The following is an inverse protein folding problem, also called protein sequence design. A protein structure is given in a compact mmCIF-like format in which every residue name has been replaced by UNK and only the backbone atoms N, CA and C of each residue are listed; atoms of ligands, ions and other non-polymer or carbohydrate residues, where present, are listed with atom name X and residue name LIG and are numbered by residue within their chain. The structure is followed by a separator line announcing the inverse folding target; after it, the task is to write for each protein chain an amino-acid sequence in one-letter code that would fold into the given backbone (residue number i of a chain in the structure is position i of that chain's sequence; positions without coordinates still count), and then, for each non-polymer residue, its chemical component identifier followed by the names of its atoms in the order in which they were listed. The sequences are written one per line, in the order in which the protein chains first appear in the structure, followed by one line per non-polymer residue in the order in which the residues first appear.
data_IF_140946172338
#
_entry.id   IF_140946172338
#
_cell.length_a   1.000
_cell.length_b   1.000
_cell.length_c   1.000
_cell.angle_alpha   90.00
_cell.angle_beta   90.00
_cell.angle_gamma   90.00
#
_symmetry.space_group_name_H-M   'P 1'
#
loop_
_entity.id
_entity.type
_entity.pdbx_description
1 polymer ?
#
# COMPACT_ATOMS: atom_id res chain seq x y z
N UNK A 1 -6.76 5.05 23.57
CA UNK A 1 -6.12 4.04 24.52
C UNK A 1 -6.84 2.55 24.22
N UNK A 2 -6.24 2.22 22.52
CA UNK A 2 -6.55 0.64 22.31
C UNK A 2 -6.42 -0.50 22.39
N UNK A 3 -6.23 -1.26 23.11
CA UNK A 3 -5.29 -2.94 22.78
C UNK A 3 -5.56 -3.84 21.66
N UNK A 4 -4.90 -4.72 21.50
CA UNK A 4 -4.85 -5.81 20.59
C UNK A 4 -4.19 -7.29 21.21
N UNK A 5 -5.31 -8.22 21.62
CA UNK A 5 -4.88 -9.12 22.45
C UNK A 5 -5.06 -10.31 21.22
N UNK A 6 -3.90 -11.10 21.32
CA UNK A 6 -4.06 -12.64 20.93
C UNK A 6 -5.24 -13.54 21.23
N UNK A 7 -5.51 -14.25 20.53
CA UNK A 7 -6.70 -15.44 20.91
C UNK A 7 -6.64 -16.34 21.89
N UNK A 8 -5.55 -16.43 23.23
CA UNK A 8 -5.64 -16.43 24.13
C UNK A 8 -5.91 -15.73 25.06
N UNK A 9 -5.34 -14.24 25.22
CA UNK A 9 -5.29 -13.33 26.14
C UNK A 9 -6.68 -12.56 25.61
N UNK A 10 -7.50 -12.82 24.58
CA UNK A 10 -8.85 -12.30 24.07
C UNK A 10 -10.09 -13.19 25.37
N UNK A 11 -9.51 -14.49 25.35
CA UNK A 11 -10.54 -15.66 26.58
C UNK A 11 -10.14 -15.32 27.89
N UNK A 12 -8.98 -14.78 28.19
CA UNK A 12 -8.43 -14.72 29.44
C UNK A 12 -8.77 -13.39 29.88
N UNK A 13 -9.17 -12.10 28.54
CA UNK A 13 -9.62 -11.34 29.95
C UNK A 13 -11.12 -10.36 29.30
N UNK A 14 -11.57 -11.87 28.57
CA UNK A 14 -13.15 -11.21 27.65
C UNK A 14 -14.27 -10.25 28.52
N UNK A 15 -14.24 -10.88 29.83
CA UNK A 15 -15.12 -10.10 30.84
C UNK A 15 -15.09 -8.85 31.47
N UNK A 16 -13.35 -8.59 31.38
CA UNK A 16 -12.80 -7.07 31.43
C UNK A 16 -12.94 -6.31 30.40
N UNK A 17 -12.84 -6.99 29.25
CA UNK A 17 -13.07 -5.89 27.74
C UNK A 17 -14.58 -5.46 28.06
N UNK A 18 -15.66 -6.25 28.03
CA UNK A 18 -16.86 -6.28 28.01
C UNK A 18 -17.14 -5.23 29.31
N UNK A 19 -16.90 -4.93 30.55
CA UNK A 19 -16.60 -4.18 31.46
C UNK A 19 -16.28 -2.56 31.08
N UNK A 20 -14.94 -2.62 30.25
CA UNK A 20 -14.62 -1.43 29.95
C UNK A 20 -15.23 -0.93 28.81
N UNK A 21 -15.94 -1.79 27.92
CA UNK A 21 -16.66 -1.25 27.00
C UNK A 21 -17.99 -0.84 27.07
N UNK A 22 -18.84 -1.47 27.98
CA UNK A 22 -20.03 -0.93 28.37
C UNK A 22 -19.32 0.72 28.98
N UNK A 23 -18.50 0.94 30.05
CA UNK A 23 -17.93 1.87 30.58
C UNK A 23 -17.36 2.87 29.46
N UNK A 24 -16.81 2.59 28.27
CA UNK A 24 -16.78 3.64 27.01
C UNK A 24 -17.96 3.82 26.23
N UNK A 25 -18.74 3.30 25.99
CA UNK A 25 -20.55 3.54 25.75
C UNK A 25 -21.27 4.91 26.65
N UNK A 26 -20.98 4.56 28.16
CA UNK A 26 -21.35 5.36 29.26
C UNK A 26 -20.50 7.05 28.77
N UNK A 27 -19.24 6.96 28.36
CA UNK A 27 -18.24 7.93 28.21
C UNK A 27 -18.73 8.40 26.69
N UNK A 28 -18.51 7.85 25.86
CA UNK A 28 -19.28 8.29 24.59
C UNK A 28 -20.56 9.06 24.73
N UNK A 29 -21.81 8.35 25.57
CA UNK A 29 -22.94 9.47 25.64
C UNK A 29 -23.00 10.47 26.65
N UNK A 30 -22.39 10.85 27.82
CA UNK A 30 -21.76 11.91 28.61
C UNK A 30 -21.11 13.10 27.38
N UNK A 31 -20.09 12.22 26.52
CA UNK A 31 -19.76 13.47 25.65
C UNK A 31 -20.95 13.81 24.79
N UNK A 32 -21.38 12.89 24.39
CA UNK A 32 -22.81 13.34 23.00
C UNK A 32 -23.76 14.63 23.99
N UNK A 33 -23.93 13.89 25.14
CA UNK A 33 -24.80 15.48 25.98
C UNK A 33 -24.05 16.54 26.41
N UNK A 34 -22.93 16.48 27.13
CA UNK A 34 -22.36 17.38 27.21
C UNK A 34 -21.93 18.78 25.97
N UNK A 35 -22.04 18.37 24.90
CA UNK A 35 -21.78 19.14 23.46
C UNK A 35 -23.20 19.54 23.07
N UNK A 36 -24.00 18.90 23.11
CA UNK A 36 -25.82 19.29 23.19
C UNK A 36 -26.30 20.28 24.16
N UNK A 37 -25.27 20.35 25.33
CA UNK A 37 -25.67 21.64 26.44
C UNK A 37 -24.75 22.37 25.97
N UNK A 38 -23.83 22.53 25.71
CA UNK A 38 -22.55 23.52 25.54
C UNK A 38 -22.95 24.45 24.29
N UNK A 39 -24.24 24.11 23.30
CA UNK A 39 -24.35 24.30 22.26
C UNK A 39 -25.91 25.33 22.27
N UNK A 40 -26.65 25.18 23.41
CA UNK A 40 -27.22 25.57 23.25
C UNK A 40 -27.62 27.27 24.11
N UNK A 41 -27.78 27.95 23.27
CA UNK A 41 -27.53 29.65 23.63
C UNK A 41 -28.95 30.28 24.78
N UNK A 42 -29.66 29.38 25.33
CA UNK A 42 -30.44 29.99 26.22
C UNK A 42 -29.36 29.95 27.82
N UNK A 43 -28.46 28.73 27.68
CA UNK A 43 -27.32 28.52 28.85
C UNK A 43 -26.01 29.30 29.13
N UNK A 44 -25.99 30.10 27.90
CA UNK A 44 -25.09 30.95 27.63
C UNK A 44 -24.50 32.10 29.15
N UNK A 45 -25.50 31.90 29.90
CA UNK A 45 -25.48 32.94 31.38
C UNK A 45 -24.78 32.10 32.80
N UNK A 46 -25.16 30.30 32.72
CA UNK A 46 -24.82 29.51 33.17
C UNK A 46 -23.78 28.55 32.71
N UNK A 47 -22.94 29.02 31.60
CA UNK A 47 -21.42 28.20 31.30
C UNK A 47 -20.66 28.17 32.33
N UNK A 48 -20.48 26.91 33.33
CA UNK A 48 -19.27 26.82 34.02
C UNK A 48 -18.56 26.93 33.30
N UNK A 49 -17.16 28.11 32.39
CA UNK A 49 -16.32 28.09 32.07
C UNK A 49 -15.37 26.47 32.04
N UNK A 50 -16.09 25.39 30.94
CA UNK A 50 -15.64 24.25 30.58
C UNK A 50 -15.94 24.34 28.98
N UNK A 51 -14.83 24.90 28.58
CA UNK A 51 -14.80 25.31 26.77
C UNK A 51 -14.58 23.30 26.10
N UNK A 52 -14.62 23.31 25.42
CA UNK A 52 -14.78 21.78 24.57
C UNK A 52 -13.26 21.12 25.06
N UNK A 53 -12.37 22.50 24.90
CA UNK A 53 -11.03 22.13 25.06
C UNK A 53 -10.74 21.37 26.60
N UNK A 54 -11.88 21.98 27.42
CA UNK A 54 -11.47 21.06 29.64
C UNK A 54 -12.46 19.87 29.32
N UNK A 55 -12.76 18.92 28.25
CA UNK A 55 -13.47 18.04 28.40
C UNK A 55 -12.92 16.70 28.95
N UNK A 56 -13.26 16.74 29.89
CA UNK A 56 -12.49 15.18 30.46
C UNK A 56 -12.40 14.24 29.34
N UNK A 57 -11.10 13.60 29.61
CA UNK A 57 -11.01 11.97 28.68
C UNK A 57 -11.12 10.96 29.14
N UNK A 58 -10.95 9.74 28.87
CA UNK A 58 -12.30 8.69 29.03
C UNK A 58 -11.22 8.36 30.14
N UNK A 59 -9.61 8.63 29.97
CA UNK A 59 -8.99 8.14 30.90
C UNK A 59 -9.23 8.80 32.50
N UNK A 60 -9.89 10.07 32.34
CA UNK A 60 -10.15 11.12 33.49
C UNK A 60 -11.18 10.30 34.05
N UNK A 61 -12.26 10.31 33.20
CA UNK A 61 -13.91 10.08 33.08
C UNK A 61 -13.76 8.73 34.08
N UNK A 62 -12.82 7.52 33.82
CA UNK A 62 -13.16 6.11 34.52
C UNK A 62 -12.36 6.28 36.01
N UNK A 63 -11.57 7.29 36.17
CA UNK A 63 -11.08 7.41 37.37
C UNK A 63 -11.66 8.58 38.62
N UNK A 64 -11.89 9.25 38.04
CA UNK A 64 -12.68 10.28 38.87
C UNK A 64 -14.30 9.56 38.94
N UNK A 65 -15.52 9.19 38.22
CA UNK A 65 -16.69 8.68 38.37
C UNK A 65 -16.87 7.34 38.77
N UNK A 66 -15.80 6.57 38.68
CA UNK A 66 -15.98 4.98 39.04
C UNK A 66 -15.29 4.08 39.89
N UNK A 67 -14.27 4.61 40.16
CA UNK A 67 -13.04 4.33 41.17
C UNK A 67 -12.77 3.05 40.77
N UNK A 68 -11.69 3.10 40.13
CA UNK A 68 -10.40 1.98 40.06
C UNK A 68 -9.90 2.22 41.24
N UNK A 69 -10.04 1.93 43.18
CA UNK A 69 -9.97 2.15 43.66
C UNK A 69 -9.41 0.75 43.92
N UNK A 70 -8.78 -0.11 43.59
CA UNK A 70 -8.67 -1.25 44.25
C UNK A 70 -6.75 -1.76 43.99
N UNK A 71 -6.04 -1.30 45.13
CA UNK A 71 -4.15 -2.25 45.14
C UNK A 71 -3.46 -1.36 43.83
N UNK A 72 -2.93 -0.41 44.31
CA UNK A 72 -1.37 -0.44 43.89
C UNK A 72 -0.83 0.09 42.05
N UNK A 73 -2.05 -0.23 41.16
CA UNK A 73 -1.56 0.95 39.69
C UNK A 73 -2.97 1.42 39.34
N UNK A 74 -2.67 2.60 39.28
CA UNK A 74 -3.83 3.35 38.39
C UNK A 74 -4.18 2.36 37.03
N UNK A 75 -4.71 1.32 36.70
CA UNK A 75 -4.99 0.69 35.60
C UNK A 75 -6.54 1.62 34.28
N UNK A 76 -5.18 2.34 34.05
CA UNK A 76 -6.36 2.69 32.48
C UNK A 76 -7.15 1.52 31.63
N UNK A 77 -8.50 1.97 31.83
CA UNK A 77 -9.43 1.04 31.24
C UNK A 77 -9.23 0.49 30.22
N UNK A 78 -8.66 -0.36 29.25
CA UNK A 78 -8.03 -0.61 28.28
C UNK A 78 -9.23 -1.19 27.54
N UNK A 79 -9.33 -0.65 26.07
CA UNK A 79 -10.65 -1.32 25.21
C UNK A 79 -9.76 -2.38 23.84
N UNK A 80 -10.22 -3.48 23.78
CA UNK A 80 -9.92 -4.45 23.23
C UNK A 80 -10.60 -3.96 21.55
N UNK A 81 -9.78 -4.03 20.54
CA UNK A 81 -10.07 -3.86 18.96
C UNK A 81 -10.98 -3.97 18.42
N UNK A 82 -10.99 -5.86 18.74
CA UNK A 82 -12.29 -6.37 18.49
C UNK A 82 -13.50 -5.95 19.13
N UNK A 83 -13.88 -5.75 19.77
CA UNK A 83 -14.99 -4.93 20.77
C UNK A 83 -15.30 -3.61 20.12
N UNK A 84 -14.06 -2.69 19.37
CA UNK A 84 -14.07 -1.45 19.41
C UNK A 84 -14.60 -1.69 18.43
N UNK A 85 -14.04 -2.06 17.36
CA UNK A 85 -15.02 -2.63 15.59
C UNK A 85 -16.33 -3.26 15.36
N UNK A 86 -16.67 -4.07 16.36
CA UNK A 86 -17.42 -5.16 15.93
C UNK A 86 -18.89 -4.41 15.72
N UNK A 87 -19.42 -3.07 15.89
CA UNK A 87 -20.36 -2.63 14.88
C UNK A 87 -20.57 -1.27 14.28
N UNK A 88 -18.99 -1.20 14.19
CA UNK A 88 -18.19 0.34 13.51
C UNK A 88 -18.21 0.17 12.28
N UNK A 89 -19.10 1.22 11.54
CA UNK A 89 -18.36 1.07 10.24
C UNK A 89 -16.99 1.50 9.52
N UNK A 90 -16.21 1.41 9.34
CA UNK A 90 -14.97 2.41 8.99
C UNK A 90 -14.58 2.64 7.57
N UNK A 91 -14.85 3.73 7.57
CA UNK A 91 -14.42 4.67 5.96
C UNK A 91 -12.97 4.19 5.56
N UNK A 92 -11.94 4.42 6.32
CA UNK A 92 -10.71 4.59 6.29
C UNK A 92 -10.12 3.50 7.61
N UNK A 93 -9.17 2.52 7.22
CA UNK A 93 -8.58 1.66 8.36
C UNK A 93 -6.74 1.63 7.77
N UNK A 94 -5.94 2.09 8.55
CA UNK A 94 -4.20 2.24 8.64
C UNK A 94 -3.71 1.87 9.39
N UNK A 95 -2.85 1.16 9.10
CA UNK A 95 -1.92 0.23 9.76
C UNK A 95 -0.41 0.75 9.27
N UNK A 96 0.34 1.47 10.14
CA UNK A 96 1.49 2.12 10.30
C UNK A 96 2.34 1.35 11.12
N UNK A 97 3.69 1.27 10.79
CA UNK A 97 4.72 0.83 12.00
C UNK A 97 4.39 -0.16 12.56
N UNK A 98 3.67 -1.63 12.27
CA UNK A 98 3.56 -2.67 12.46
C UNK A 98 4.87 -3.77 11.83
N UNK A 99 5.53 -4.55 12.82
CA UNK A 99 6.13 -5.49 12.41
C UNK A 99 5.30 -6.57 12.10
N UNK A 100 5.73 -7.82 11.37
CA UNK A 100 5.32 -8.99 11.47
C UNK A 100 3.82 -9.45 11.91
N UNK A 101 4.24 -9.69 13.48
CA UNK A 101 3.77 -10.15 14.60
C UNK A 101 2.54 -9.42 15.25
N UNK A 102 2.99 -8.42 15.04
CA UNK A 102 1.87 -6.79 15.27
C UNK A 102 0.60 -7.34 14.17
N UNK A 103 1.16 -6.96 13.06
CA UNK A 103 0.66 -7.29 11.78
C UNK A 103 -0.54 -7.78 12.08
N UNK A 104 -0.27 -9.23 11.82
CA UNK A 104 -0.65 -10.89 12.17
C UNK A 104 -2.17 -10.48 13.51
N UNK A 105 -1.40 -10.07 14.58
CA UNK A 105 -2.48 -10.15 15.70
C UNK A 105 -3.55 -8.90 15.77
N UNK A 106 -3.37 -7.71 15.34
CA UNK A 106 -4.10 -6.78 14.65
C UNK A 106 -5.15 -7.62 13.53
N UNK A 107 -4.86 -8.27 12.46
CA UNK A 107 -5.21 -8.78 11.30
C UNK A 107 -6.36 -9.88 11.54
N UNK A 108 -6.04 -11.09 12.70
CA UNK A 108 -6.89 -11.73 13.10
C UNK A 108 -7.56 -11.22 14.15
N UNK A 109 -7.42 -9.81 14.87
CA UNK A 109 -8.27 -9.21 15.52
C UNK A 109 -9.82 -8.82 14.42
N UNK A 110 -9.12 -8.20 13.63
CA UNK A 110 -10.28 -7.63 12.36
C UNK A 110 -11.26 -8.75 12.14
N UNK A 111 -9.98 -9.82 11.47
CA UNK A 111 -11.24 -11.23 10.70
C UNK A 111 -12.10 -11.74 11.43
N UNK A 112 -11.38 -11.79 12.91
CA UNK A 112 -12.69 -12.59 13.64
C UNK A 112 -14.13 -11.63 14.18
N UNK A 113 -14.17 -10.51 13.46
CA UNK A 113 -15.61 -9.63 13.90
C UNK A 113 -15.94 -9.18 12.16
N UNK A 114 -15.17 -9.38 11.54
CA UNK A 114 -15.76 -9.12 9.86
C UNK A 114 -16.45 -7.71 9.78
N UNK A 115 -15.89 -6.75 10.35
CA UNK A 115 -16.53 -5.20 10.35
C UNK A 115 -16.33 -4.45 8.77
N UNK A 116 -17.65 -3.90 8.58
CA UNK A 116 -17.45 -2.85 7.60
C UNK A 116 -16.43 -1.86 7.36
N UNK A 117 -15.72 -2.33 6.50
CA UNK A 117 -14.07 -1.35 6.61
C UNK A 117 -14.24 -1.05 4.76
N UNK A 118 -14.26 0.19 4.60
CA UNK A 118 -14.42 0.27 3.00
C UNK A 118 -13.28 0.26 2.32
N UNK A 119 -11.91 0.67 3.35
CA UNK A 119 -10.23 0.91 2.34
C UNK A 119 -9.44 0.41 3.77
N UNK A 120 -8.71 -0.30 3.11
CA UNK A 120 -7.43 -0.47 3.92
C UNK A 120 -5.98 -0.23 3.97
N UNK A 121 -4.81 0.73 4.37
CA UNK A 121 -3.74 0.31 3.95
C UNK A 121 -2.80 0.04 5.27
N UNK A 122 -1.69 -0.83 4.59
CA UNK A 122 -0.69 -1.66 5.43
C UNK A 122 0.36 -0.42 5.17
N UNK A 123 1.13 0.33 5.56
CA UNK A 123 1.97 1.76 5.93
C UNK A 123 3.17 1.06 6.94
N UNK A 124 3.40 -0.18 7.00
CA UNK A 124 4.28 -0.06 7.68
C UNK A 124 6.27 -0.34 7.24
N UNK A 125 5.94 0.00 5.82
CA UNK A 125 7.49 0.15 5.30
C UNK A 125 8.76 -0.61 5.87
N UNK A 126 9.52 -0.01 6.47
CA UNK A 126 10.68 -0.63 6.94
C UNK A 126 10.37 -1.51 8.19
N UNK A 127 9.67 -1.59 8.64
CA UNK A 127 9.36 -2.39 9.60
C UNK A 127 8.27 -3.73 9.42
N UNK A 128 8.07 -3.94 7.86
CA UNK A 128 7.37 -5.15 7.68
C UNK A 128 8.06 -5.63 6.56
N UNK A 129 8.19 -7.14 6.53
CA UNK A 129 8.74 -7.79 5.78
C UNK A 129 7.64 -9.63 5.81
N UNK A 130 7.13 -9.68 4.14
CA UNK A 130 6.06 -10.89 4.65
C UNK A 130 7.45 -12.08 4.34
N UNK A 131 6.80 -13.11 5.09
CA UNK A 131 7.42 -14.64 4.51
C UNK A 131 6.41 -15.60 3.92
N UNK A 132 6.96 -17.04 3.34
CA UNK A 132 6.58 -17.64 2.91
C UNK A 132 5.23 -18.27 3.30
N UNK A 133 4.92 -18.38 4.40
CA UNK A 133 3.79 -18.71 4.77
C UNK A 133 2.92 -17.66 5.59
N UNK A 134 2.83 -16.52 5.02
CA UNK A 134 2.22 -15.71 5.30
C UNK A 134 1.30 -15.61 4.05
N UNK A 135 1.55 -15.77 2.86
CA UNK A 135 0.91 -15.95 1.49
C UNK A 135 -0.94 -16.61 1.76
N UNK A 136 -0.54 -18.07 2.70
CA UNK A 136 -1.38 -18.36 2.81
C UNK A 136 -2.71 -18.07 4.01
N UNK A 137 -2.12 -16.76 4.67
CA UNK A 137 -2.75 -16.30 5.80
C UNK A 137 -3.64 -14.75 4.93
N UNK A 138 -2.91 -14.19 4.21
CA UNK A 138 -3.53 -13.32 3.31
C UNK A 138 -4.77 -14.28 2.33
N UNK A 139 -4.40 -15.14 1.77
CA UNK A 139 -5.45 -15.64 1.16
C UNK A 139 -6.95 -16.13 1.52
N UNK A 140 -6.61 -16.52 2.90
CA UNK A 140 -8.07 -16.16 3.84
C UNK A 140 -8.40 -15.45 4.88
N UNK A 141 -7.90 -14.28 4.70
CA UNK A 141 -7.98 -13.20 5.28
C UNK A 141 -8.60 -12.49 4.69
N UNK A 142 -10.19 -11.46 5.69
CA UNK A 142 -11.20 -10.71 4.90
C UNK A 142 -10.36 -9.65 4.86
N UNK A 143 -9.81 -8.95 5.63
CA UNK A 143 -8.93 -8.10 5.62
C UNK A 143 -8.43 -7.51 4.29
N UNK A 144 -7.53 -8.66 3.79
CA UNK A 144 -7.54 -7.76 2.16
C UNK A 144 -8.22 -8.16 1.15
N UNK A 145 -9.81 -8.61 1.96
CA UNK A 145 -10.44 -8.50 0.37
C UNK A 145 -11.12 -7.03 0.15
N UNK A 146 -10.94 -6.18 0.90
CA UNK A 146 -11.48 -4.54 0.49
C UNK A 146 -10.74 -4.12 -0.23
N UNK A 147 -11.95 -3.21 -1.16
CA UNK A 147 -11.64 -2.44 -2.80
C UNK A 147 -10.85 -1.04 -2.08
N UNK A 148 -9.59 -1.16 -1.65
CA UNK A 148 -8.46 -0.86 -1.92
C UNK A 148 -6.99 -1.25 -0.90
N UNK A 149 -6.62 -1.82 -0.98
CA UNK A 149 -4.94 -2.28 -0.27
C UNK A 149 -3.80 -1.42 -0.59
N UNK A 150 -3.06 -0.71 -0.07
CA UNK A 150 -1.91 0.14 -0.22
C UNK A 150 -1.15 -0.71 0.78
N UNK A 151 -0.16 -1.53 0.07
CA UNK A 151 0.71 -2.26 1.04
C UNK A 151 2.18 -1.89 1.34
N UNK A 152 2.78 -1.14 1.62
CA UNK A 152 4.19 -0.61 1.77
C UNK A 152 4.60 -1.35 3.01
N UNK A 153 5.84 -2.18 2.26
CA UNK A 153 6.50 -3.09 2.80
C UNK A 153 8.30 -2.73 2.85
N UNK A 154 9.21 -3.20 3.24
CA UNK A 154 10.50 -3.16 3.27
C UNK A 154 11.02 -3.77 2.17
N UNK A 155 10.64 -5.30 1.69
CA UNK A 155 11.34 -5.95 1.02
C UNK A 155 10.08 -6.88 0.78
N UNK A 156 10.09 -7.60 -0.87
CA UNK A 156 9.28 -8.60 -1.10
C UNK A 156 10.03 -10.01 -1.53
N UNK A 157 10.91 -10.66 -0.22
CA UNK A 157 11.64 -11.96 -0.56
C UNK A 157 10.78 -12.85 -1.83
N UNK A 158 9.25 -12.83 -1.70
CA UNK A 158 8.43 -14.09 -2.74
C UNK A 158 7.50 -13.66 -3.39
N UNK A 159 8.42 -12.38 -4.50
CA UNK A 159 7.83 -11.35 -5.58
C UNK A 159 6.96 -11.97 -6.03
N UNK A 160 6.82 -13.69 -7.18
CA UNK A 160 5.97 -14.62 -7.32
C UNK A 160 4.82 -14.49 -6.35
N UNK A 161 5.26 -15.52 -5.54
CA UNK A 161 4.04 -15.65 -4.84
C UNK A 161 3.63 -15.00 -3.86
N UNK A 162 4.03 -13.28 -3.65
CA UNK A 162 3.41 -12.75 -3.33
C UNK A 162 2.25 -11.55 -4.18
N UNK A 163 2.87 -11.38 -4.92
CA UNK A 163 2.64 -10.07 -6.02
C UNK A 163 1.63 -11.36 -6.98
N UNK A 164 1.73 -12.71 -7.01
CA UNK A 164 0.63 -13.17 -7.62
C UNK A 164 -0.73 -13.73 -6.97
N UNK A 165 -0.82 -13.22 -5.79
CA UNK A 165 -2.23 -13.39 -4.71
C UNK A 165 -3.39 -13.35 -5.97
N UNK A 166 -4.31 -13.51 -6.12
CA UNK A 166 -4.91 -13.22 -7.08
C UNK A 166 -6.36 -12.08 -6.44
N UNK A 167 -6.43 -11.88 -5.06
CA UNK A 167 -7.39 -10.86 -4.74
C UNK A 167 -6.38 -9.74 -5.08
N UNK A 168 -4.94 -9.47 -4.93
CA UNK A 168 -4.63 -7.88 -4.93
C UNK A 168 -4.41 -7.75 -6.84
N UNK A 169 -5.03 -8.50 -7.19
CA UNK A 169 -5.65 -8.43 -8.43
C UNK A 169 -6.54 -6.92 -9.10
N UNK A 170 -5.89 -5.88 -9.78
CA UNK A 170 -6.32 -4.90 -10.04
C UNK A 170 -6.74 -4.16 -8.99
N UNK A 171 -6.77 -4.09 -7.63
CA UNK A 171 -7.53 -3.51 -6.81
C UNK A 171 -6.24 -2.59 -6.09
N UNK A 172 -4.81 -3.63 -5.80
CA UNK A 172 -4.14 -3.42 -4.59
C UNK A 172 -2.37 -2.50 -5.32
N UNK A 173 -2.33 -1.57 -4.42
CA UNK A 173 -0.72 -0.87 -5.01
C UNK A 173 0.40 -1.43 -3.74
N UNK A 174 1.61 -1.47 -4.11
CA UNK A 174 1.94 -1.40 -3.54
C UNK A 174 3.34 -0.85 -3.72
N UNK A 175 4.19 -0.50 -2.61
CA UNK A 175 5.26 -0.05 -2.31
C UNK A 175 6.36 -0.74 -1.75
N UNK A 176 7.76 -1.05 -2.20
CA UNK A 176 8.57 -2.05 -1.52
C UNK A 176 9.98 -1.34 -1.54
N UNK A 177 10.19 -1.48 -0.40
CA UNK A 177 11.69 -0.55 0.32
C UNK A 177 12.77 -0.95 -0.57
N UNK A 178 13.05 -1.99 -0.90
CA UNK A 178 14.28 -2.66 -1.60
C UNK A 178 14.11 -4.25 -1.91
N UNK A 179 14.68 -4.26 -3.58
CA UNK A 179 14.66 -5.71 -4.37
C UNK A 179 16.01 -5.81 -4.59
N UNK A 180 16.05 -6.70 -4.64
CA UNK A 180 17.96 -7.60 -5.84
C UNK A 180 16.92 -7.55 -6.95
N UNK A 181 18.13 -7.80 -7.75
CA UNK A 181 18.25 -8.31 -9.45
C UNK A 181 17.34 -9.16 -9.73
N UNK A 182 17.42 -10.61 -8.74
CA UNK A 182 16.53 -11.97 -8.84
C UNK A 182 14.97 -11.56 -8.47
N UNK A 183 14.27 -10.48 -8.06
CA UNK A 183 13.71 -10.29 -7.75
C UNK A 183 13.22 -9.57 -8.31
N UNK A 184 13.53 -8.05 -9.13
CA UNK A 184 12.89 -7.08 -10.20
C UNK A 184 13.02 -8.14 -11.41
N UNK A 185 13.61 -8.67 -11.59
CA UNK A 185 13.60 -9.73 -12.88
C UNK A 185 12.53 -10.63 -12.68
N UNK A 186 11.56 -10.84 -11.68
CA UNK A 186 10.31 -11.84 -11.59
C UNK A 186 9.16 -10.20 -11.59
N UNK A 187 9.20 -9.22 -11.59
CA UNK A 187 8.16 -8.63 -11.28
C UNK A 187 6.94 -8.24 -12.71
N UNK A 188 7.72 -8.63 -13.65
CA UNK A 188 6.58 -8.64 -14.51
C UNK A 188 5.70 -9.80 -14.69
N UNK A 189 5.75 -10.83 -13.89
CA UNK A 189 4.75 -11.74 -13.20
C UNK A 189 3.75 -11.33 -12.21
N UNK A 190 3.88 -10.05 -11.86
CA UNK A 190 2.69 -9.47 -10.73
C UNK A 190 1.41 -9.65 -11.20
N UNK A 191 0.20 -9.46 -10.65
CA UNK A 191 -0.61 -8.97 -10.88
C UNK A 191 -1.67 -8.10 -10.41
N UNK A 192 -1.07 -7.63 -9.42
CA UNK A 192 -1.08 -5.83 -8.76
C UNK A 192 -1.48 -4.89 -9.69
N UNK A 193 -2.18 -4.19 -9.05
CA UNK A 193 -2.80 -2.96 -9.57
C UNK A 193 -1.38 -1.78 -10.25
N UNK A 194 -0.48 -1.72 -9.10
CA UNK A 194 0.80 -0.47 -9.20
C UNK A 194 2.10 -1.24 -8.42
N UNK A 195 2.88 -0.94 -8.45
CA UNK A 195 4.36 -1.59 -8.26
C UNK A 195 5.45 -0.26 -7.71
N UNK A 196 5.76 0.32 -6.71
CA UNK A 196 6.21 1.16 -6.44
C UNK A 196 7.61 0.59 -6.08
N UNK A 197 9.28 0.53 -6.10
CA UNK A 197 10.25 0.13 -5.55
C UNK A 197 11.24 1.29 -5.70
N UNK A 198 11.58 1.30 -3.84
CA UNK A 198 12.24 2.79 -3.46
C UNK A 198 13.57 2.55 -3.75
N UNK A 199 13.97 1.47 -3.59
CA UNK A 199 15.49 0.89 -4.09
C UNK A 199 15.70 -0.18 -4.28
N UNK A 200 16.79 -0.54 -5.23
CA UNK A 200 17.34 -2.15 -5.58
C UNK A 200 18.58 -1.96 -6.56
N UNK A 201 18.65 -3.33 -7.05
CA UNK A 201 19.39 -3.97 -8.15
C UNK A 201 18.78 -4.45 -9.30
N UNK A 202 19.18 -3.81 -10.81
CA UNK A 202 18.64 -4.71 -11.23
C UNK A 202 19.18 -5.08 -12.78
N UNK A 203 19.65 -5.92 -13.73
CA UNK A 203 19.77 -6.08 -15.23
C UNK A 203 18.90 -5.72 -15.68
N UNK A 204 18.99 -4.73 -16.56
CA UNK A 204 17.81 -3.86 -17.63
C UNK A 204 17.26 -5.45 -18.72
N UNK A 205 18.68 -5.91 -19.19
CA UNK A 205 18.41 -6.64 -20.66
C UNK A 205 17.80 -7.93 -19.90
N UNK A 206 17.90 -8.12 -18.93
CA UNK A 206 16.89 -9.44 -18.19
C UNK A 206 15.55 -9.24 -18.06
N UNK A 207 15.58 -7.94 -17.08
CA UNK A 207 14.27 -7.11 -16.78
C UNK A 207 13.42 -6.90 -18.07
N UNK A 208 13.97 -5.99 -18.95
CA UNK A 208 13.26 -5.48 -20.39
C UNK A 208 12.34 -7.08 -21.23
N UNK A 209 13.68 -7.96 -20.94
CA UNK A 209 13.25 -9.48 -22.10
C UNK A 209 12.32 -9.91 -21.42
N UNK A 210 12.41 -9.76 -19.77
CA UNK A 210 11.17 -11.00 -19.40
C UNK A 210 10.07 -9.82 -19.20
N UNK A 211 9.85 -9.05 -19.20
CA UNK A 211 8.58 -7.64 -19.16
C UNK A 211 8.19 -7.51 -20.90
N UNK A 212 8.86 -7.64 -22.11
CA UNK A 212 8.49 -7.24 -22.74
C UNK A 212 7.89 -8.73 -23.36
N UNK A 213 7.98 -9.91 -23.03
CA UNK A 213 7.38 -11.09 -23.16
C UNK A 213 6.36 -11.35 -22.49
N UNK A 214 6.14 -10.71 -21.29
CA UNK A 214 5.08 -11.30 -20.12
C UNK A 214 3.61 -10.00 -20.74
N UNK A 215 2.41 -10.38 -20.62
CA UNK A 215 1.26 -10.27 -20.60
C UNK A 215 0.74 -9.42 -19.39
N UNK A 216 0.91 -7.74 -19.86
CA UNK A 216 0.76 -6.88 -18.92
C UNK A 216 -0.59 -6.93 -17.92
N UNK A 217 -0.13 -7.66 -16.44
CA UNK A 217 -1.27 -7.53 -15.80
C UNK A 217 -1.29 -6.44 -14.87
N UNK A 218 -0.24 -5.65 -14.61
CA UNK A 218 -0.01 -4.58 -13.79
C UNK A 218 0.01 -3.40 -14.83
N UNK A 219 -0.72 -1.84 -13.90
CA UNK A 219 -0.70 -0.96 -14.87
C UNK A 219 0.51 -0.45 -15.01
N UNK A 220 0.93 -0.05 -13.82
CA UNK A 220 2.35 0.88 -13.52
C UNK A 220 3.31 0.17 -12.55
N UNK A 221 4.45 1.02 -13.10
CA UNK A 221 6.05 -0.21 -12.40
C UNK A 221 6.35 1.84 -12.37
N UNK A 222 6.97 2.22 -10.97
CA UNK A 222 7.86 2.97 -10.42
C UNK A 222 8.79 2.56 -9.65
N UNK A 223 10.04 2.97 -10.79
CA UNK A 223 11.34 2.22 -9.77
C UNK A 223 12.11 3.70 -9.23
N UNK A 224 12.63 4.13 -7.96
CA UNK A 224 12.68 5.80 -7.60
C UNK A 224 14.67 5.29 -7.83
N UNK A 225 15.36 4.77 -6.91
CA UNK A 225 16.83 4.60 -7.14
C UNK A 225 17.10 3.14 -7.47
N UNK A 226 17.07 2.78 -8.63
CA UNK A 226 17.94 1.43 -9.06
C UNK A 226 19.21 1.41 -9.83
N UNK A 227 19.95 0.73 -9.13
CA UNK A 227 21.56 0.46 -9.47
C UNK A 227 21.32 -0.84 -10.93
N UNK A 228 22.04 -0.46 -11.72
CA UNK A 228 22.06 -1.55 -12.58
C UNK A 228 23.91 -2.50 -12.53
N UNK A 229 23.75 -3.50 -11.99
CA UNK A 229 24.99 -4.16 -11.66
C UNK A 229 25.27 -4.83 -12.95
N UNK A 230 25.26 -4.21 -13.90
CA UNK A 230 26.06 -4.27 -15.30
C UNK A 230 27.01 -3.42 -15.44
N UNK A 231 27.37 -2.38 -14.75
CA UNK A 231 28.11 -1.21 -14.57
C UNK A 231 27.15 0.42 -14.68
N UNK A 232 27.51 1.48 -15.20
CA UNK A 232 26.47 2.38 -14.87
C UNK A 232 26.07 2.53 -16.39
N UNK A 233 24.48 3.41 -15.78
CA UNK A 233 23.84 3.05 -17.03
C UNK A 233 24.01 4.84 -17.97
N UNK A 234 23.51 4.63 -18.96
CA UNK A 234 23.58 5.93 -19.93
C UNK A 234 22.90 5.81 -20.92
N UNK A 235 22.03 6.81 -21.20
CA UNK A 235 21.27 7.20 -22.04
C UNK A 235 20.99 6.05 -23.30
N UNK A 236 21.97 5.22 -23.51
CA UNK A 236 21.85 4.26 -24.63
C UNK A 236 21.58 3.20 -23.86
N UNK A 237 21.56 2.75 -23.21
CA UNK A 237 21.66 1.58 -22.06
C UNK A 237 20.20 0.53 -22.43
N UNK A 238 19.23 1.40 -22.34
CA UNK A 238 17.96 1.24 -22.96
C UNK A 238 18.04 0.89 -24.46
N UNK A 239 18.20 1.90 -24.90
CA UNK A 239 18.32 1.51 -26.55
C UNK A 239 19.25 0.23 -27.20
N UNK A 240 20.55 0.41 -26.70
CA UNK A 240 21.28 -1.15 -26.63
C UNK A 240 20.53 -2.77 -25.95
N UNK A 241 19.89 -2.48 -24.84
CA UNK A 241 19.14 -3.43 -24.44
C UNK A 241 18.40 -3.85 -25.41
N UNK A 242 17.34 -2.76 -26.03
CA UNK A 242 16.11 -3.11 -27.04
C UNK A 242 16.67 -3.57 -28.61
N UNK A 243 17.74 -3.24 -29.23
CA UNK A 243 18.57 -3.32 -30.49
C UNK A 243 18.85 -4.92 -30.14
N UNK A 244 18.82 -5.41 -28.92
CA UNK A 244 19.78 -6.57 -28.60
C UNK A 244 18.42 -7.75 -28.66
N UNK A 245 16.90 -6.94 -28.55
CA UNK A 245 16.07 -7.87 -28.33
C UNK A 245 15.96 -8.38 -30.11
N UNK A 246 14.87 -9.36 -30.53
CA UNK A 246 15.07 -9.76 -31.76
C UNK A 246 14.32 -8.74 -32.82
N UNK A 247 15.10 -8.05 -33.64
CA UNK A 247 14.22 -7.02 -34.25
C UNK A 247 13.32 -7.07 -34.73
N UNK A 248 13.44 -8.45 -35.30
CA UNK A 248 12.11 -8.51 -36.14
C UNK A 248 10.70 -8.86 -35.18
N UNK A 249 10.54 -8.81 -33.60
CA UNK A 249 9.59 -8.64 -33.02
C UNK A 249 9.39 -7.15 -32.50
N UNK A 250 9.98 -6.23 -32.32
CA UNK A 250 9.96 -5.62 -32.07
C UNK A 250 10.08 -3.96 -32.46
N UNK A 251 9.60 -3.12 -32.47
CA UNK A 251 9.79 -1.49 -33.19
C UNK A 251 9.77 -0.44 -32.00
N UNK A 252 10.46 0.41 -31.63
CA UNK A 252 10.50 0.99 -30.76
C UNK A 252 10.64 3.16 -31.34
N UNK A 253 10.39 3.64 -30.80
CA UNK A 253 10.78 5.45 -31.05
C UNK A 253 10.90 6.12 -29.91
N UNK A 254 11.95 7.04 -29.80
CA UNK A 254 12.60 7.44 -28.67
C UNK A 254 12.13 9.32 -29.21
N UNK A 255 11.22 9.99 -27.40
CA UNK A 255 11.06 10.99 -27.57
C UNK A 255 11.89 11.30 -26.65
N UNK A 256 12.85 12.55 -26.49
CA UNK A 256 13.36 13.22 -25.28
C UNK A 256 12.25 14.46 -24.80
N UNK A 257 12.26 14.83 -24.09
CA UNK A 257 12.06 15.45 -23.43
C UNK A 257 12.36 16.52 -22.13
N UNK A 258 13.55 17.12 -22.55
CA UNK A 258 14.31 18.14 -21.78
C UNK A 258 13.89 19.38 -21.94
N UNK A 259 13.56 20.09 -20.72
CA UNK A 259 13.10 21.41 -20.58
C UNK A 259 14.12 21.99 -20.57
N UNK A 260 13.84 23.06 -20.97
CA UNK A 260 15.11 24.17 -20.61
C UNK A 260 14.92 25.08 -19.70
N UNK A 261 13.40 24.97 -19.25
CA UNK A 261 13.02 25.17 -17.67
C UNK A 261 14.08 25.03 -16.22
N UNK A 262 14.51 23.24 -16.62
CA UNK A 262 15.31 22.64 -15.84
C UNK A 262 16.18 21.85 -15.74
N UNK A 263 17.34 22.24 -16.17
CA UNK A 263 19.28 21.47 -17.04
C UNK A 263 19.06 20.52 -15.86
N UNK A 264 18.31 20.64 -15.00
CA UNK A 264 19.45 19.86 -14.09
C UNK A 264 18.45 17.85 -13.89
N UNK A 265 17.21 17.85 -14.97
CA UNK A 265 16.79 16.87 -14.96
C UNK A 265 16.79 16.59 -16.80
N UNK A 266 17.03 15.34 -17.04
CA UNK A 266 16.86 15.12 -18.44
C UNK A 266 16.20 13.92 -18.70
N UNK A 267 15.49 14.11 -19.54
CA UNK A 267 13.97 13.37 -19.40
C UNK A 267 13.63 12.23 -20.63
N UNK A 268 13.51 10.95 -21.05
CA UNK A 268 13.49 10.46 -22.59
C UNK A 268 11.92 9.72 -22.18
N UNK A 269 11.66 9.69 -23.06
CA UNK A 269 10.14 8.46 -23.46
C UNK A 269 10.24 7.57 -24.51
N UNK A 270 10.44 6.31 -24.30
CA UNK A 270 10.43 5.08 -24.84
C UNK A 270 8.55 4.49 -25.54
N UNK A 271 8.20 4.65 -26.18
CA UNK A 271 7.30 3.93 -27.45
C UNK A 271 7.91 3.06 -27.93
N UNK A 272 7.75 1.30 -26.91
CA UNK A 272 7.85 0.59 -27.74
C UNK A 272 6.76 -1.21 -28.22
N UNK A 273 7.08 -1.32 -29.43
CA UNK A 273 5.35 -2.39 -30.15
C UNK A 273 6.05 -3.42 -30.14
N UNK A 274 5.36 -4.42 -29.49
CA UNK A 274 5.59 -5.97 -29.82
C UNK A 274 4.47 -6.34 -30.44
N UNK A 275 4.33 -7.53 -31.08
CA UNK A 275 3.44 -7.97 -31.77
C UNK A 275 1.95 -7.98 -30.60
N UNK A 276 1.60 -8.13 -29.44
CA UNK A 276 0.79 -8.18 -29.02
C UNK A 276 0.73 -6.98 -27.77
N UNK A 277 1.78 -6.03 -27.85
CA UNK A 277 1.15 -5.01 -26.39
C UNK A 277 2.01 -4.20 -26.94
N UNK A 278 1.35 -2.65 -27.22
CA UNK A 278 2.35 -1.19 -26.52
C UNK A 278 2.74 -1.50 -24.94
N UNK A 279 4.00 -0.62 -25.29
CA UNK A 279 4.88 -0.15 -23.88
C UNK A 279 4.89 1.17 -24.16
N UNK A 280 5.00 2.23 -22.75
CA UNK A 280 5.49 2.99 -23.01
C UNK A 280 6.44 3.33 -21.66
N UNK A 281 8.05 3.46 -21.81
CA UNK A 281 8.61 3.72 -20.53
C UNK A 281 9.17 5.10 -20.40
N UNK A 282 9.07 6.19 -19.39
CA UNK A 282 9.71 7.20 -19.23
C UNK A 282 10.62 7.12 -18.12
N UNK A 283 11.63 7.76 -18.72
CA UNK A 283 13.18 7.82 -17.44
C UNK A 283 13.64 8.92 -17.41
N UNK A 284 13.78 9.71 -16.23
CA UNK A 284 14.18 10.70 -15.75
C UNK A 284 15.49 10.32 -14.90
N UNK A 285 16.74 11.46 -15.30
CA UNK A 285 17.97 11.55 -14.77
C UNK A 285 17.80 12.34 -14.03
N UNK A 286 18.39 12.49 -12.74
CA UNK A 286 18.55 13.63 -12.37
C UNK A 286 20.29 14.07 -12.19
N UNK A 287 20.56 14.71 -12.92
CA UNK A 287 21.93 15.08 -12.54
C UNK A 287 22.89 15.87 -11.52
N UNK A 288 23.21 15.15 -10.41
CA UNK A 288 23.86 16.12 -9.47
C UNK A 288 25.29 16.24 -9.78
N UNK A 289 25.35 17.93 -9.57
CA UNK A 289 26.68 17.49 -10.08
C UNK A 289 27.51 17.92 -8.86
N UNK A 290 27.10 17.79 -7.39
CA UNK A 290 28.42 17.67 -6.56
C UNK A 290 28.32 16.59 -5.82
N UNK A 291 28.25 15.22 -6.34
CA UNK A 291 28.44 13.89 -5.96
C UNK A 291 29.12 13.36 -6.70
N UNK A 292 30.18 12.56 -6.18
CA UNK A 292 31.32 11.80 -7.41
C UNK A 292 30.29 10.91 -8.32
N UNK A 293 29.96 10.42 -9.69
CA UNK A 293 29.12 10.11 -10.50
C UNK A 293 28.70 8.47 -10.06
N UNK A 294 27.86 8.82 -9.64
CA UNK A 294 27.07 7.16 -9.25
C UNK A 294 25.49 7.87 -9.43
N UNK A 295 24.89 8.22 -10.54
CA UNK A 295 24.21 8.05 -11.43
C UNK A 295 22.76 7.62 -11.19
N UNK A 296 21.92 7.62 -10.35
CA UNK A 296 21.02 6.51 -9.59
C UNK A 296 19.13 7.78 -10.55
N UNK A 297 18.91 7.05 -11.79
CA UNK A 297 17.95 7.68 -12.53
C UNK A 297 16.82 7.00 -11.68
N UNK A 298 15.81 7.57 -11.64
CA UNK A 298 14.37 8.08 -11.65
C UNK A 298 13.40 7.02 -12.40
N UNK A 299 13.12 5.84 -12.62
CA UNK A 299 12.55 5.18 -13.49
C UNK A 299 10.83 5.29 -13.45
N UNK A 300 10.06 6.26 -14.38
CA UNK A 300 8.46 5.53 -14.19
C UNK A 300 8.39 4.99 -15.40
N UNK A 301 7.65 3.58 -15.11
CA UNK A 301 7.52 2.78 -16.44
C UNK A 301 5.94 2.86 -16.55
N UNK A 302 5.34 3.45 -17.17
CA UNK A 302 3.92 3.31 -17.48
C UNK A 302 3.01 2.54 -18.43
N UNK A 303 2.97 1.51 -18.62
CA UNK A 303 2.21 0.51 -19.39
C UNK A 303 0.57 1.12 -19.49
N UNK A 304 0.34 1.34 -20.89
CA UNK A 304 -0.55 1.29 -21.41
C UNK A 304 -0.98 0.43 -22.47
N UNK A 305 -1.44 -0.92 -22.12
CA UNK A 305 -1.82 -2.10 -23.33
C UNK A 305 -3.19 -1.64 -23.51
N UNK A 306 -2.83 -1.29 -24.88
CA UNK A 306 -4.03 -1.32 -25.96
C UNK A 306 -4.19 -2.69 -26.35
N UNK A 307 -5.52 -3.61 -26.05
CA UNK A 307 -5.70 -4.62 -26.72
C UNK A 307 -6.04 -3.99 -28.39
N UNK A 308 -5.64 -4.44 -29.33
CA UNK A 308 -6.45 -4.05 -30.76
C UNK A 308 -7.95 -4.79 -30.46
N UNK A 309 -8.90 -4.40 -31.37
CA UNK A 309 -9.89 -5.20 -31.65
C UNK A 309 -9.80 -5.79 -32.45
N UNK A 310 -10.68 -7.37 -32.14
CA UNK A 310 -10.28 -8.37 -32.75
C UNK A 310 -10.85 -8.05 -34.24
N UNK A 311 -10.34 -8.05 -35.39
CA UNK A 311 -10.64 -7.84 -36.70
C UNK A 311 -11.49 -8.90 -37.10
N UNK A 312 -12.85 -8.06 -37.22
CA UNK A 312 -14.14 -8.37 -37.73
C UNK A 312 -13.50 -9.14 -39.52
N UNK A 313 -13.60 -10.72 -39.19
CA UNK A 313 -13.28 -11.21 -41.08
C UNK A 313 -14.63 -10.83 -41.15
N UNK A 314 -13.97 -9.18 -42.74
CA UNK A 314 -15.08 -9.19 -43.67
C UNK A 314 -14.96 -10.28 -44.58
N UNK A 315 -16.37 -11.27 -44.25
CA UNK A 315 -16.50 -12.23 -45.15
C UNK A 315 -17.59 -11.25 -46.18
N UNK A 316 -16.79 -10.88 -47.57
CA UNK A 316 -16.75 -10.35 -48.61
C UNK A 316 -17.72 -11.67 -49.23
N UNK A 317 -18.78 -12.10 -49.06
CA UNK A 317 -19.75 -12.84 -50.16
C UNK A 317 -19.77 -12.17 -51.04
N UNK A 318 -19.75 -11.71 -52.44
CA UNK A 318 -20.15 -11.64 -53.45
C UNK A 318 -21.27 -12.60 -53.97
N UNK A 319 -22.36 -12.22 -54.21
CA UNK A 319 -22.99 -12.97 -54.81
C UNK A 319 -23.12 -13.00 -56.52
N UNK A 320 -22.97 -14.51 -57.16
CA UNK A 320 -23.30 -14.29 -58.41
C UNK A 320 -24.43 -13.76 -59.10
#
# INVERSE_FOLDING_TARGET
MICVRNRKERKEFEEVDLKNMRLFNKYCRYRRLFAKFSKNPRNSGRSLELKAETAETFEYYTVSRHSCSNSNKEIIPLIELHWFLARTKVNRLYLNRCDRRNLWNIVDAIDSIRPDIRHVSVECGKHLQFELDDISKIEKSNFFDSDASYIAVKSCPFVVETLTIEKFRETTRWSIGYLDEKQISKLPQAVVRYISVDKGHINLREFLQNFLRSIPKTEQYYFAALHNKNGAWNWNSIREALDELEKDQITYSEKSNDSDANPQNSSKTYTIKTPNNNWKIDIEVENNPDEDIEISPKFEMTINSFTPPEEEEAQQQQPE
#
